data_IF_372281310642
#
_entry.id   IF_372281310642
#
_cell.length_a   1.000
_cell.length_b   1.000
_cell.length_c   1.000
_cell.angle_alpha   90.00
_cell.angle_beta   90.00
_cell.angle_gamma   90.00
#
_symmetry.space_group_name_H-M   'P 1'
#
loop_
_entity.id
_entity.type
_entity.pdbx_description
1 polymer ?
#
# COMPACT_ATOMS: atom_id res chain seq x y z
N UNK A 1 13.01 14.17 -10.99
CA UNK A 1 12.49 13.59 -9.86
C UNK A 1 10.80 13.81 -10.17
N UNK A 2 9.90 12.88 -10.18
CA UNK A 2 8.45 12.75 -10.84
C UNK A 2 7.83 13.20 -9.53
N UNK A 3 7.90 13.25 -8.26
CA UNK A 3 7.57 13.71 -6.90
C UNK A 3 8.12 15.07 -6.99
N UNK A 4 7.49 15.96 -6.47
CA UNK A 4 7.45 17.02 -5.80
C UNK A 4 8.00 17.49 -4.22
N UNK A 5 7.22 16.60 -3.56
CA UNK A 5 7.27 16.48 -2.13
C UNK A 5 6.94 15.26 -1.47
N UNK A 6 6.70 15.00 -0.40
CA UNK A 6 6.99 13.75 0.37
C UNK A 6 5.59 13.91 0.32
N UNK A 7 4.73 14.02 0.27
CA UNK A 7 2.98 13.84 0.56
C UNK A 7 2.91 12.75 -1.13
N UNK A 8 3.04 13.35 -2.45
CA UNK A 8 3.49 12.47 -3.52
C UNK A 8 4.08 11.47 -3.47
N UNK A 9 5.13 11.56 -2.74
CA UNK A 9 6.27 10.08 -2.44
C UNK A 9 5.20 9.26 -1.44
N UNK A 10 4.82 9.24 -0.82
CA UNK A 10 4.02 9.00 -0.45
C UNK A 10 2.49 8.34 -0.79
N UNK A 11 1.76 8.99 -1.68
CA UNK A 11 0.81 8.64 -2.22
C UNK A 11 1.13 7.82 -3.19
N UNK A 12 2.16 8.09 -4.11
CA UNK A 12 2.65 6.97 -5.32
C UNK A 12 2.82 5.35 -3.90
N UNK A 13 3.96 5.74 -3.10
CA UNK A 13 4.11 4.34 -2.30
C UNK A 13 2.43 3.55 -1.92
N UNK A 14 1.51 4.27 -1.77
CA UNK A 14 0.08 3.70 -1.36
C UNK A 14 -0.56 3.11 -2.60
N UNK A 15 0.03 4.01 -3.37
CA UNK A 15 -0.88 3.42 -4.87
C UNK A 15 0.19 1.61 -5.52
N UNK A 16 1.24 1.95 -5.74
CA UNK A 16 1.98 0.77 -5.47
C UNK A 16 1.91 -0.52 -4.46
N UNK A 17 1.51 -0.11 -3.24
CA UNK A 17 0.96 -1.01 -2.46
C UNK A 17 -0.16 -2.13 -2.35
N UNK A 18 -1.15 -0.87 -3.18
CA UNK A 18 -2.86 -1.04 -3.55
C UNK A 18 -1.72 -2.26 -4.80
N UNK A 19 -1.69 -1.93 -5.68
CA UNK A 19 -1.36 -3.13 -7.15
C UNK A 19 -1.13 -4.17 -6.32
N UNK A 20 0.62 -4.52 -5.41
CA UNK A 20 0.97 -5.39 -5.55
C UNK A 20 0.22 -6.25 -4.29
N UNK A 21 -0.69 -5.77 -3.55
CA UNK A 21 -1.51 -6.44 -2.37
C UNK A 21 -3.04 -6.90 -3.16
N UNK A 22 -3.20 -6.33 -4.28
CA UNK A 22 -3.86 -6.92 -5.53
C UNK A 22 -3.53 -8.58 -6.24
N UNK A 23 -2.31 -8.29 -6.69
CA UNK A 23 -1.42 -9.10 -7.15
C UNK A 23 -1.56 -10.52 -6.56
N UNK A 24 -1.03 -10.16 -4.92
CA UNK A 24 -1.12 -10.89 -4.29
C UNK A 24 -2.02 -11.68 -3.61
N UNK A 25 -3.21 -11.00 -4.00
CA UNK A 25 -4.82 -11.71 -3.54
C UNK A 25 -5.03 -12.30 -4.76
N UNK A 26 -5.02 -11.79 -5.86
CA UNK A 26 -6.08 -12.65 -7.13
C UNK A 26 -4.16 -13.89 -7.62
N UNK A 27 -3.38 -14.06 -6.94
CA UNK A 27 -2.64 -15.24 -7.09
C UNK A 27 -2.84 -16.04 -6.44
N UNK A 28 -3.49 -15.91 -4.90
CA UNK A 28 -3.93 -16.65 -3.79
C UNK A 28 -3.11 -16.50 -2.39
N UNK A 29 -2.10 -15.65 -2.06
CA UNK A 29 -1.31 -15.87 -1.26
C UNK A 29 -2.53 -15.83 0.02
N UNK A 30 -1.93 -16.39 0.50
CA UNK A 30 -3.05 -16.47 1.94
C UNK A 30 -2.93 -15.59 3.24
N UNK A 31 -2.01 -14.77 3.14
CA UNK A 31 -2.01 -13.67 3.70
C UNK A 31 -0.73 -12.92 3.72
N UNK A 32 -0.74 -11.12 3.76
CA UNK A 32 -0.47 -10.03 3.82
C UNK A 32 -0.08 -9.57 4.96
N UNK A 33 1.63 -9.90 5.42
CA UNK A 33 2.12 -8.57 6.36
C UNK A 33 2.25 -7.66 5.92
N UNK A 34 2.13 -6.04 6.48
CA UNK A 34 2.53 -5.37 6.48
C UNK A 34 3.46 -4.70 7.59
N UNK A 35 4.80 -4.07 7.22
CA UNK A 35 5.35 -3.50 8.04
C UNK A 35 5.16 -1.78 7.90
N UNK A 36 4.42 -1.32 9.28
CA UNK A 36 3.92 -0.33 9.43
C UNK A 36 5.05 0.62 9.92
N UNK A 37 6.03 0.68 10.21
CA UNK A 37 7.39 1.26 11.07
C UNK A 37 6.86 2.72 11.87
N UNK A 38 5.40 2.24 12.63
CA UNK A 38 4.94 3.01 13.30
C UNK A 38 3.61 4.18 12.87
N UNK A 39 3.88 3.78 11.48
CA UNK A 39 2.44 4.56 10.20
C UNK A 39 1.39 4.17 10.01
N UNK A 40 0.06 3.35 10.41
CA UNK A 40 -0.80 2.56 10.39
C UNK A 40 -1.81 3.31 9.13
N UNK A 41 -1.87 4.54 9.15
CA UNK A 41 -2.86 5.40 8.36
C UNK A 41 -2.54 5.09 7.19
N UNK A 42 -1.37 4.95 6.09
CA UNK A 42 -1.48 4.32 4.56
C UNK A 42 -1.81 2.76 4.85
N UNK A 43 -1.51 2.06 5.69
CA UNK A 43 -1.76 0.66 5.85
C UNK A 43 -2.34 0.28 6.04
N UNK A 44 -3.93 1.04 6.57
CA UNK A 44 -5.64 1.30 6.70
C UNK A 44 -6.03 1.60 5.31
N UNK A 45 -5.24 2.49 4.69
CA UNK A 45 -5.92 3.11 3.05
C UNK A 45 -5.37 1.94 2.08
N UNK A 46 -4.42 1.16 2.40
CA UNK A 46 -3.97 0.19 1.41
C UNK A 46 -5.60 -1.23 1.64
N UNK A 47 -5.37 -1.43 3.10
CA UNK A 47 -6.18 -2.29 3.17
C UNK A 47 -7.95 -1.90 3.08
N UNK A 48 -8.72 -1.02 3.50
CA UNK A 48 -9.64 -0.55 3.04
C UNK A 48 -10.05 -0.51 1.07
N UNK A 49 -8.82 -0.86 0.22
CA UNK A 49 -9.64 -0.53 -0.74
C UNK A 49 -9.98 -2.31 -1.27
N UNK A 50 -9.59 -3.41 -0.58
CA UNK A 50 -9.74 -4.84 -0.82
C UNK A 50 -10.82 -5.18 0.73
N UNK A 51 -11.69 -4.67 1.17
CA UNK A 51 -12.52 -4.57 1.92
C UNK A 51 -14.12 -4.40 1.83
#
# INVERSE_FOLDING_TARGET
>A
MKCKNNEQVRQVGVEWAIQQTKELIEFGAPCIHFYTMGKSDNVQEIVGNFS
#
